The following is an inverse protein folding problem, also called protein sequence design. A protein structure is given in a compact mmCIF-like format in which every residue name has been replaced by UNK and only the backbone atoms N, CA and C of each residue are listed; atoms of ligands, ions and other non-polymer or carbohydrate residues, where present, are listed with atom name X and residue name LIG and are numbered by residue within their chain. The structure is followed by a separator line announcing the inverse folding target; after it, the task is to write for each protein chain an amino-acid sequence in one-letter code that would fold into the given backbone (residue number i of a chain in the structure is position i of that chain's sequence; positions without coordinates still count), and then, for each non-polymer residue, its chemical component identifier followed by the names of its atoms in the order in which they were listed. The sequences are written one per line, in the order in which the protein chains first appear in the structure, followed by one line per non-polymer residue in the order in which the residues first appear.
data_IF_224240082373
#
_entry.id   IF_224240082373
#
_cell.length_a   1.000
_cell.length_b   1.000
_cell.length_c   1.000
_cell.angle_alpha   90.00
_cell.angle_beta   90.00
_cell.angle_gamma   90.00
#
_symmetry.space_group_name_H-M   'P 1'
#
loop_
_entity.id
_entity.type
_entity.pdbx_description
1 polymer ?
#
# COMPACT_ATOMS: atom_id res chain seq x y z
N UNK A 1 7.31 -36.91 6.29
CA UNK A 1 7.93 -36.04 4.87
C UNK A 1 7.26 -34.26 5.98
N UNK A 2 8.19 -33.47 6.55
CA UNK A 2 7.85 -32.25 7.38
C UNK A 2 8.02 -31.43 6.36
N UNK A 3 6.69 -31.26 4.91
CA UNK A 3 6.81 -29.51 5.04
C UNK A 3 7.20 -28.61 5.47
N UNK A 4 8.31 -28.16 5.07
CA UNK A 4 8.89 -26.89 5.89
C UNK A 4 7.55 -25.99 4.68
N UNK A 5 7.09 -25.52 5.48
CA UNK A 5 6.10 -24.61 4.57
C UNK A 5 7.17 -22.80 3.62
N UNK A 6 7.26 -23.53 2.40
CA UNK A 6 8.08 -22.27 1.50
C UNK A 6 7.84 -20.99 1.99
N UNK A 7 8.67 -20.84 3.31
CA UNK A 7 8.84 -19.40 3.69
C UNK A 7 9.12 -18.29 2.43
N UNK A 8 7.86 -17.68 1.87
CA UNK A 8 8.19 -16.48 1.04
C UNK A 8 9.09 -15.81 1.15
N UNK A 9 10.12 -15.02 0.86
CA UNK A 9 10.77 -14.25 1.09
C UNK A 9 10.33 -12.85 1.71
N UNK A 10 10.97 -11.93 2.35
CA UNK A 10 10.07 -11.28 2.99
C UNK A 10 9.77 -9.79 2.07
N UNK A 11 10.34 -9.61 1.36
CA UNK A 11 10.33 -8.42 -0.28
C UNK A 11 9.42 -8.54 -0.93
N UNK A 12 9.15 -10.33 -1.33
CA UNK A 12 8.04 -10.49 -1.91
C UNK A 12 6.80 -10.22 -0.53
N UNK A 13 6.74 -10.01 0.22
CA UNK A 13 5.83 -10.27 1.51
C UNK A 13 5.39 -9.03 1.54
N UNK A 14 6.44 -7.93 1.36
CA UNK A 14 6.21 -6.43 0.91
C UNK A 14 5.50 -5.83 -0.15
N UNK A 15 6.33 -6.55 -1.31
CA UNK A 15 5.70 -5.99 -3.02
C UNK A 15 4.58 -6.02 -2.71
N UNK A 16 4.30 -7.80 -2.64
CA UNK A 16 2.53 -8.05 -2.59
C UNK A 16 1.21 -7.46 -1.73
N UNK A 17 2.22 -6.79 -0.56
CA UNK A 17 1.26 -5.89 0.66
C UNK A 17 1.19 -3.91 -0.03
N UNK A 18 2.13 -3.88 -1.02
CA UNK A 18 2.61 -2.68 -1.18
C UNK A 18 1.13 -2.55 -2.78
N UNK A 19 1.52 -3.32 -3.78
CA UNK A 19 0.78 -3.64 -4.53
C UNK A 19 -0.91 -3.65 -4.42
N UNK A 20 -1.24 -4.36 -2.81
CA UNK A 20 -2.55 -4.21 -3.24
C UNK A 20 -3.38 -2.93 -2.03
N UNK A 21 -1.99 -2.76 -1.45
CA UNK A 21 -2.66 -1.20 -0.80
C UNK A 21 -3.09 -0.56 -1.82
N UNK A 22 -2.28 0.08 -2.76
CA UNK A 22 -2.40 0.66 -4.27
C UNK A 22 -3.68 0.47 -4.67
N UNK A 23 -4.02 -0.74 -5.52
CA UNK A 23 -5.39 -1.26 -5.73
C UNK A 23 -6.39 -0.70 -4.41
N UNK A 24 -6.36 -1.09 -3.41
CA UNK A 24 -7.57 -0.63 -2.30
C UNK A 24 -7.31 0.46 -2.70
N UNK A 25 -6.89 1.26 -2.76
CA UNK A 25 -7.23 3.00 -2.79
C UNK A 25 -7.19 3.64 -3.91
N UNK A 26 -7.17 2.72 -5.33
CA UNK A 26 -7.41 2.98 -6.53
C UNK A 26 -9.37 2.66 -6.35
N UNK A 27 -9.63 1.66 -5.53
CA UNK A 27 -11.10 1.21 -4.97
C UNK A 27 -12.31 2.34 -4.32
N UNK A 28 -10.91 2.70 -4.14
CA UNK A 28 -11.66 4.44 -2.88
C UNK A 28 -11.93 3.25 -1.90
N UNK A 29 -11.66 2.38 -1.32
CA UNK A 29 -11.93 1.82 -0.15
C UNK A 29 -10.94 2.50 1.11
N UNK A 30 -12.04 3.05 1.88
CA UNK A 30 -11.23 3.71 3.31
C UNK A 30 -10.27 2.46 3.85
N UNK A 31 -9.52 2.78 4.18
CA UNK A 31 -8.36 1.88 4.94
C UNK A 31 -7.61 2.95 6.23
N UNK A 32 -7.58 2.12 7.24
CA UNK A 32 -6.79 2.42 8.38
C UNK A 32 -5.56 1.82 8.69
N UNK A 33 -4.57 2.51 9.68
CA UNK A 33 -3.81 1.83 9.94
C UNK A 33 -3.73 0.53 10.99
N UNK A 34 -5.07 0.39 11.21
CA UNK A 34 -5.39 -0.91 12.16
C UNK A 34 -5.70 -2.38 11.20
N UNK A 35 -6.82 -1.39 9.91
CA UNK A 35 -7.14 -2.38 9.44
C UNK A 35 -6.24 -2.64 8.12
N UNK A 36 -5.13 -2.81 7.72
CA UNK A 36 -4.11 -2.64 6.83
C UNK A 36 -3.17 -3.67 7.77
N UNK A 37 -2.93 -3.65 8.49
CA UNK A 37 -1.86 -4.19 9.87
C UNK A 37 -2.60 -5.67 10.04
N UNK A 38 -3.92 -5.62 10.67
CA UNK A 38 -4.69 -7.04 10.43
C UNK A 38 -4.46 -7.57 8.98
N UNK A 39 -5.23 -7.19 7.94
CA UNK A 39 -5.14 -7.79 6.96
C UNK A 39 -4.22 -8.65 6.20
N UNK A 40 -3.11 -7.41 6.29
CA UNK A 40 -1.32 -8.13 6.55
C UNK A 40 -1.05 -9.28 7.32
N UNK A 41 -1.41 -9.09 8.51
CA UNK A 41 -0.44 -9.61 9.41
C UNK A 41 0.82 -8.93 10.19
N UNK A 42 0.65 -7.94 10.22
CA UNK A 42 1.70 -6.63 10.21
C UNK A 42 1.53 -5.42 11.25
N UNK A 43 2.44 -4.79 10.97
CA UNK A 43 2.31 -4.08 12.89
C UNK A 43 2.07 -2.49 12.18
N UNK A 44 1.37 -1.39 12.89
CA UNK A 44 0.88 -0.46 11.95
C UNK A 44 2.07 0.34 11.62
N UNK A 45 3.25 0.02 12.93
CA UNK A 45 4.70 0.56 12.04
C UNK A 45 5.12 0.29 11.04
N UNK A 46 4.72 -0.94 10.10
CA UNK A 46 5.45 -1.30 9.01
C UNK A 46 4.24 -0.80 8.11
N UNK A 47 3.11 -0.66 8.45
CA UNK A 47 1.94 0.22 7.54
C UNK A 47 2.32 1.76 7.09
N UNK A 48 2.68 1.93 8.22
CA UNK A 48 3.63 3.73 8.12
C UNK A 48 4.98 3.83 7.27
N UNK A 49 5.35 2.63 7.31
CA UNK A 49 6.77 2.67 6.34
C UNK A 49 6.84 1.96 4.86
N UNK A 50 5.32 1.69 4.52
CA UNK A 50 4.89 1.04 3.66
C UNK A 50 4.14 2.17 2.89
N UNK A 51 3.61 3.25 3.57
CA UNK A 51 2.77 4.75 2.91
C UNK A 51 3.98 5.53 3.33
N UNK A 52 4.94 5.32 3.59
CA UNK A 52 6.25 6.78 3.19
C UNK A 52 6.75 5.71 2.21
N UNK A 53 6.82 4.52 1.91
CA UNK A 53 7.70 3.62 0.46
C UNK A 53 6.99 4.40 -0.77
N UNK A 54 5.46 4.32 -0.52
CA UNK A 54 4.84 4.63 -1.91
C UNK A 54 4.48 6.47 -1.92
N UNK A 55 4.71 6.93 -0.70
CA UNK A 55 4.95 8.60 -0.99
C UNK A 55 6.20 8.58 -1.79
N UNK A 56 7.19 7.74 -1.47
CA UNK A 56 8.83 8.45 -2.24
C UNK A 56 8.76 7.55 -3.12
N UNK A 57 7.55 6.94 -4.26
CA UNK A 57 7.90 6.37 -5.06
C UNK A 57 6.35 7.57 -6.46
N UNK A 58 5.92 8.45 -4.99
CA UNK A 58 4.98 9.13 -6.58
C UNK A 58 3.88 8.99 -5.89
N UNK A 59 3.49 8.22 -5.37
CA UNK A 59 1.70 8.14 -4.64
C UNK A 59 1.06 8.95 -3.57
N UNK A 60 0.79 9.94 -4.01
CA UNK A 60 0.33 10.89 -2.70
C UNK A 60 -0.70 10.12 -1.78
N UNK A 61 -0.88 9.47 -0.75
CA UNK A 61 -1.31 8.93 0.02
C UNK A 61 -1.25 10.04 1.26
N UNK A 62 -2.73 10.66 1.86
CA UNK A 62 -2.56 11.01 3.19
C UNK A 62 -3.38 10.64 4.10
N UNK A 63 -2.60 10.78 5.51
CA UNK A 63 -3.87 10.09 6.46
C UNK A 63 -4.67 11.69 6.71
N UNK A 64 -6.21 11.30 6.77
CA UNK A 64 -7.29 11.94 7.17
C UNK A 64 -7.25 11.75 8.62
N UNK A 65 -7.02 12.46 9.45
CA UNK A 65 -7.53 12.71 10.70
C UNK A 65 -8.85 12.40 11.30
N UNK A 66 -9.72 13.11 10.18
CA UNK A 66 -11.00 13.76 10.52
C UNK A 66 -11.97 12.07 10.19
N UNK A 67 -11.19 11.56 9.45
CA UNK A 67 -12.44 10.46 9.10
C UNK A 67 -10.82 8.88 9.73
N UNK A 68 -10.27 9.34 9.86
CA UNK A 68 -9.38 8.09 10.88
C UNK A 68 -8.74 7.41 9.94
N UNK A 69 -8.72 7.91 8.05
CA UNK A 69 -8.51 7.30 7.41
C UNK A 69 -7.23 7.39 5.88
N UNK A 70 -6.75 6.44 5.32
CA UNK A 70 -5.62 6.90 4.32
C UNK A 70 -6.61 6.96 3.39
N UNK A 71 -6.20 8.42 2.66
CA UNK A 71 -7.23 8.67 1.30
C UNK A 71 -5.77 8.96 0.09
N UNK A 72 -6.22 8.59 -0.85
CA UNK A 72 -5.45 9.46 -2.25
C UNK A 72 -5.55 10.70 -2.30
N UNK A 73 -4.82 11.55 -2.61
CA UNK A 73 -4.99 12.66 -2.44
C UNK A 73 -4.48 13.32 -4.53
N UNK A 74 -4.38 11.92 -5.09
CA UNK A 74 -4.85 12.31 -6.45
C UNK A 74 -6.08 12.73 -6.72
N UNK A 75 -5.77 14.08 -8.05
CA UNK A 75 -6.59 14.36 -8.80
C UNK A 75 -6.52 13.84 -9.86
N UNK A 76 -8.10 13.00 -9.46
CA UNK A 76 -8.56 12.34 -10.89
C UNK A 76 -7.82 11.47 -11.86
N UNK A 77 -6.61 11.54 -11.60
CA UNK A 77 -5.42 10.30 -12.73
C UNK A 77 -5.36 9.09 -11.84
N UNK A 78 -5.67 8.16 -12.22
CA UNK A 78 -5.09 6.75 -11.51
C UNK A 78 -3.70 6.76 -11.10
N UNK A 79 -3.64 6.18 -9.82
CA UNK A 79 -2.24 5.44 -9.51
C UNK A 79 -1.42 4.76 -10.51
N UNK A 80 -2.26 3.91 -11.86
CA UNK A 80 -1.84 3.16 -12.69
C UNK A 80 -1.26 4.39 -14.31
N UNK A 81 -2.04 5.18 -13.98
CA UNK A 81 -1.65 6.29 -15.06
C UNK A 81 -0.22 6.93 -15.16
N UNK A 82 0.10 7.30 -13.92
CA UNK A 82 1.70 7.77 -13.20
C UNK A 82 2.36 6.56 -13.55
N UNK A 83 2.36 5.72 -13.29
CA UNK A 83 3.47 4.62 -13.75
C UNK A 83 3.40 4.52 -15.49
N UNK A 84 2.38 4.64 -15.82
CA UNK A 84 2.38 4.77 -17.31
C UNK A 84 3.11 6.15 -17.96
N UNK A 85 3.07 7.16 -16.85
CA UNK A 85 4.28 8.00 -17.39
C UNK A 85 5.68 8.06 -16.93
N UNK A 86 6.18 7.57 -16.38
CA UNK A 86 6.88 6.98 -15.79
C UNK A 86 7.82 6.06 -16.61
N UNK A 87 7.24 5.02 -16.85
CA UNK A 87 8.06 3.64 -17.78
C UNK A 87 8.34 4.31 -19.02
N UNK A 88 6.82 5.08 -19.81
CA UNK A 88 7.51 5.87 -20.91
C UNK A 88 8.22 7.12 -21.20
N UNK A 89 8.88 7.36 -19.96
CA UNK A 89 10.03 8.64 -19.94
C UNK A 89 11.53 7.95 -20.02
#
# INVERSE_FOLDING_TARGET
MNQKSKRFPDSLKKLHRLLSILRMFDNRKQCTSETLAAKFNTTKRNIFRDINDLNSAGFAIAFDKEQNTYTSLQTRTSPFATLTSLIMS
#
